data_IF_761777258810
#
_entry.id   IF_761777258810
#
_cell.length_a   1.000
_cell.length_b   1.000
_cell.length_c   1.000
_cell.angle_alpha   90.00
_cell.angle_beta   90.00
_cell.angle_gamma   90.00
#
_symmetry.space_group_name_H-M   'P 1'
#
loop_
_entity.id
_entity.type
_entity.pdbx_description
1 polymer ?
#
# COMPACT_ATOMS: atom_id res chain seq x y z
N UNK A 1 16.08 35.58 5.49
CA UNK A 1 16.36 34.66 5.99
C UNK A 1 15.60 33.60 5.37
N UNK A 2 16.57 32.70 4.85
CA UNK A 2 15.91 31.17 4.18
C UNK A 2 15.56 30.12 5.12
N UNK A 3 14.15 30.30 5.07
CA UNK A 3 13.45 28.88 6.46
C UNK A 3 13.38 27.73 5.28
N UNK A 4 14.44 26.86 6.15
CA UNK A 4 14.69 25.68 5.22
C UNK A 4 13.61 24.49 5.56
N UNK A 5 12.45 24.97 6.52
CA UNK A 5 11.09 24.20 7.07
C UNK A 5 11.07 23.51 5.29
N UNK A 6 11.51 22.65 4.97
CA UNK A 6 10.30 22.04 3.78
C UNK A 6 9.71 21.19 4.43
N UNK A 7 8.38 21.10 4.58
CA UNK A 7 7.43 20.54 5.56
C UNK A 7 6.83 19.47 4.11
N UNK A 8 7.79 18.39 4.47
CA UNK A 8 7.43 17.19 3.87
C UNK A 8 6.27 16.53 4.73
N UNK A 9 5.24 17.03 4.52
CA UNK A 9 3.66 16.68 4.85
C UNK A 9 3.76 15.08 5.02
N UNK A 10 4.56 14.45 6.11
CA UNK A 10 4.32 12.67 6.63
C UNK A 10 3.03 12.50 6.19
N UNK A 11 2.91 11.23 5.38
CA UNK A 11 1.94 10.37 5.30
C UNK A 11 1.31 10.04 6.35
N UNK A 12 -0.23 10.37 6.67
CA UNK A 12 -0.89 10.19 7.93
C UNK A 12 -2.27 9.85 7.38
N UNK A 13 -2.95 8.76 8.23
CA UNK A 13 -4.16 8.13 8.33
C UNK A 13 -5.25 9.24 8.93
N UNK A 14 -4.81 10.28 9.33
CA UNK A 14 -5.54 11.20 9.92
C UNK A 14 -6.27 12.14 8.52
N UNK A 15 -5.89 12.19 7.37
CA UNK A 15 -6.60 12.75 6.39
C UNK A 15 -6.63 11.85 5.50
N UNK A 16 -7.05 10.26 6.02
CA UNK A 16 -8.05 9.61 5.11
C UNK A 16 -9.54 9.50 5.31
N UNK A 17 -10.06 9.69 4.23
CA UNK A 17 -11.56 10.09 4.44
C UNK A 17 -12.58 8.90 4.73
N UNK A 18 -12.01 7.54 4.62
CA UNK A 18 -12.48 6.22 5.43
C UNK A 18 -11.48 5.56 5.89
N UNK A 19 -12.04 5.24 7.13
CA UNK A 19 -11.13 4.06 8.00
C UNK A 19 -12.00 2.55 8.20
N UNK A 20 -11.99 1.76 7.10
CA UNK A 20 -12.94 0.67 7.00
C UNK A 20 -12.84 -1.09 8.21
N UNK A 21 -13.20 -0.20 9.20
CA UNK A 21 -13.06 -1.29 10.70
C UNK A 21 -14.61 -1.61 10.49
N UNK A 22 -14.76 -2.83 11.75
CA UNK A 22 -15.84 -3.86 11.77
C UNK A 22 -15.82 -5.26 10.51
N UNK A 23 -14.72 -4.94 9.91
CA UNK A 23 -14.61 -6.94 9.32
C UNK A 23 -14.38 -7.82 10.26
N UNK A 24 -14.93 -9.35 9.89
CA UNK A 24 -14.52 -10.33 10.78
C UNK A 24 -13.43 -11.15 10.06
N UNK A 25 -12.89 -12.01 10.91
CA UNK A 25 -11.71 -12.65 10.81
C UNK A 25 -11.58 -14.03 11.33
N UNK A 26 -12.90 -14.28 11.76
CA UNK A 26 -13.48 -15.50 12.20
C UNK A 26 -12.77 -17.24 11.56
N UNK A 27 -12.68 -16.89 10.30
CA UNK A 27 -12.50 -18.43 9.49
C UNK A 27 -10.64 -17.90 9.16
N UNK A 28 -9.99 -17.07 9.59
CA UNK A 28 -8.68 -16.70 9.14
C UNK A 28 -9.04 -16.12 7.99
N UNK A 29 -9.90 -14.92 7.82
CA UNK A 29 -10.04 -14.35 6.36
C UNK A 29 -8.91 -13.01 6.30
N UNK A 30 -8.26 -12.45 5.80
CA UNK A 30 -7.39 -11.56 5.69
C UNK A 30 -6.24 -11.65 5.79
N UNK A 31 -5.46 -10.63 6.01
CA UNK A 31 -4.07 -10.52 5.54
C UNK A 31 -3.09 -10.88 6.93
N UNK A 32 -2.08 -11.85 7.20
CA UNK A 32 -1.29 -12.97 7.96
C UNK A 32 -0.21 -12.44 8.03
N UNK A 33 0.50 -12.08 6.43
CA UNK A 33 1.63 -11.39 6.35
C UNK A 33 1.92 -10.25 5.39
N UNK A 34 2.28 -9.80 5.03
CA UNK A 34 3.00 -8.61 4.37
C UNK A 34 4.23 -8.35 4.16
N UNK A 35 4.88 -7.93 2.87
CA UNK A 35 6.04 -7.64 2.81
C UNK A 35 6.15 -6.93 1.46
N UNK A 36 6.82 -5.94 1.62
CA UNK A 36 6.95 -4.72 0.16
C UNK A 36 8.11 -3.79 1.14
N UNK A 37 9.21 -4.32 -0.14
CA UNK A 37 10.94 -3.56 0.39
C UNK A 37 11.52 -4.21 1.92
N UNK A 38 11.55 -2.64 2.32
CA UNK A 38 11.83 -2.80 4.14
C UNK A 38 10.62 -2.92 4.90
N UNK A 39 9.41 -2.95 4.58
CA UNK A 39 8.12 -3.63 4.92
C UNK A 39 7.94 -5.43 5.53
N UNK A 40 8.15 -5.39 6.57
CA UNK A 40 8.04 -6.28 6.86
C UNK A 40 7.17 -6.65 8.30
N UNK A 41 6.05 -7.15 7.96
CA UNK A 41 4.82 -7.15 8.90
C UNK A 41 4.62 -8.87 9.08
N UNK A 42 4.61 -9.49 10.13
CA UNK A 42 4.18 -10.83 10.02
C UNK A 42 3.01 -11.39 11.62
N UNK A 43 2.60 -12.28 11.44
CA UNK A 43 1.69 -12.38 12.00
C UNK A 43 0.95 -11.56 12.51
N UNK A 44 -0.08 -10.67 11.50
CA UNK A 44 -0.70 -9.83 11.41
C UNK A 44 -2.33 -10.22 12.06
N UNK A 45 -2.50 -9.35 13.50
CA UNK A 45 -3.74 -9.61 14.26
C UNK A 45 -4.75 -9.07 13.49
N UNK A 46 -5.92 -9.91 13.34
CA UNK A 46 -7.54 -9.18 12.57
C UNK A 46 -7.71 -7.43 13.12
N UNK A 47 -7.29 -7.73 14.24
CA UNK A 47 -7.95 -6.04 15.24
C UNK A 47 -8.93 -5.30 14.77
N UNK A 48 -10.30 -6.22 14.27
CA UNK A 48 -11.81 -5.46 14.18
C UNK A 48 -11.42 -5.55 12.52
N UNK A 49 -10.80 -5.95 11.67
CA UNK A 49 -10.57 -5.83 10.41
C UNK A 49 -9.63 -4.59 9.41
N UNK A 50 -8.84 -3.64 10.59
CA UNK A 50 -8.15 -2.78 10.20
C UNK A 50 -6.92 -2.84 10.95
N UNK A 51 -5.52 -2.06 10.14
CA UNK A 51 -4.62 -2.00 11.11
C UNK A 51 -3.91 -0.70 10.46
N UNK A 52 -3.68 -0.15 11.40
CA UNK A 52 -2.65 1.12 10.87
C UNK A 52 -0.78 0.58 11.32
N UNK A 53 -0.42 0.25 10.41
CA UNK A 53 1.06 0.55 10.50
C UNK A 53 2.02 1.35 9.41
N UNK A 54 1.64 2.69 9.15
CA UNK A 54 1.86 3.69 8.45
C UNK A 54 3.29 4.36 9.14
N UNK A 55 3.66 3.66 10.33
CA UNK A 55 5.26 3.57 10.83
C UNK A 55 6.02 2.71 10.36
N UNK A 56 5.48 2.16 9.87
CA UNK A 56 6.44 1.23 8.62
C UNK A 56 6.13 1.64 7.53
N UNK A 57 7.61 1.92 6.75
CA UNK A 57 8.02 2.64 5.32
C UNK A 57 8.76 1.81 4.92
N UNK A 58 8.75 1.73 3.45
CA UNK A 58 9.75 1.77 2.42
C UNK A 58 9.87 2.38 1.61
N UNK A 59 10.97 2.62 0.58
CA UNK A 59 11.44 3.43 -0.87
C UNK A 59 11.13 2.67 -1.48
N UNK A 60 10.76 3.29 -2.70
CA UNK A 60 10.19 3.21 -4.33
C UNK A 60 10.48 3.83 -4.93
N UNK A 61 11.95 3.19 -5.58
CA UNK A 61 12.57 3.83 -6.63
C UNK A 61 11.98 3.98 -8.00
N UNK A 62 10.83 5.27 -7.98
CA UNK A 62 10.19 4.94 -9.44
C UNK A 62 10.74 4.91 -10.27
N UNK A 63 12.81 4.64 -10.99
CA UNK A 63 13.39 4.44 -11.77
C UNK A 63 13.63 3.05 -11.93
N UNK A 64 13.08 2.43 -11.12
CA UNK A 64 12.29 0.56 -11.38
C UNK A 64 11.31 0.68 -12.27
N UNK A 65 11.58 -0.16 -12.94
CA UNK A 65 10.25 -0.66 -13.40
C UNK A 65 9.29 -1.66 -12.68
N UNK A 66 9.65 -2.06 -11.97
CA UNK A 66 8.77 -3.35 -11.20
C UNK A 66 9.36 -3.70 -9.71
N UNK A 67 7.99 -3.63 -9.27
CA UNK A 67 8.17 -3.79 -7.45
C UNK A 67 7.50 -5.31 -7.33
N UNK A 68 7.81 -6.22 -6.26
CA UNK A 68 6.94 -7.29 -5.84
C UNK A 68 6.47 -6.93 -4.59
N UNK A 69 5.33 -7.23 -4.45
CA UNK A 69 4.73 -7.77 -3.27
C UNK A 69 4.82 -9.11 -2.64
N UNK A 70 4.63 -9.25 -1.38
CA UNK A 70 4.38 -10.80 -1.06
C UNK A 70 3.24 -10.88 0.50
N UNK A 71 2.19 -11.69 0.35
CA UNK A 71 1.26 -11.48 0.81
C UNK A 71 0.84 -13.02 1.45
N UNK A 72 -0.02 -13.25 2.56
CA UNK A 72 -0.14 -14.32 2.82
C UNK A 72 -1.44 -13.81 3.37
N UNK A 73 -2.71 -15.18 3.27
CA UNK A 73 -4.08 -14.73 4.07
C UNK A 73 -3.96 -16.45 5.21
N UNK A 74 -4.72 -16.30 5.98
CA UNK A 74 -5.25 -17.45 6.90
C UNK A 74 -6.05 -17.76 6.76
N UNK A 75 -6.84 -18.11 5.45
CA UNK A 75 -8.54 -19.08 5.90
C UNK A 75 -8.11 -20.70 5.89
N UNK A 76 -9.35 -20.84 6.31
CA UNK A 76 -9.25 -21.76 6.68
C UNK A 76 -10.15 -23.61 5.67
N UNK A 77 -10.43 -23.06 4.81
CA UNK A 77 -11.18 -24.28 3.60
C UNK A 77 -10.54 -24.23 2.09
N UNK A 78 -9.89 -25.02 1.69
CA UNK A 78 -9.53 -25.23 0.48
C UNK A 78 -10.34 -24.74 -0.48
N UNK A 79 -12.00 -24.94 -0.61
CA UNK A 79 -12.95 -24.02 -1.12
C UNK A 79 -13.02 -22.43 -1.30
N UNK A 80 -12.44 -21.94 -0.35
CA UNK A 80 -12.19 -20.43 -0.32
C UNK A 80 -11.25 -19.52 -0.78
N UNK A 81 -11.59 -19.28 -1.52
CA UNK A 81 -10.40 -18.15 -2.20
C UNK A 81 -10.72 -16.32 -1.54
N UNK A 82 -9.28 -16.04 -1.65
CA UNK A 82 -9.33 -14.44 -1.11
C UNK A 82 -9.02 -13.68 -2.30
N UNK A 83 -9.14 -12.45 -2.22
CA UNK A 83 -8.83 -11.64 -3.23
C UNK A 83 -7.89 -10.66 -2.46
N UNK A 84 -6.90 -9.88 -3.45
CA UNK A 84 -6.04 -9.05 -2.94
C UNK A 84 -5.98 -7.79 -3.99
N UNK A 85 -6.09 -6.80 -3.13
CA UNK A 85 -5.64 -5.38 -3.96
C UNK A 85 -4.85 -4.70 -3.03
N UNK A 86 -4.21 -3.53 -4.11
CA UNK A 86 -3.42 -2.19 -3.49
C UNK A 86 -3.30 -1.09 -4.01
N UNK A 87 -3.38 -0.17 -3.02
CA UNK A 87 -3.56 1.26 -3.29
C UNK A 87 -2.59 2.09 -2.77
N UNK A 88 -1.67 3.30 -3.95
CA UNK A 88 -0.85 4.27 -2.93
C UNK A 88 -1.71 5.59 -3.34
N UNK A 89 -2.03 6.10 -2.27
CA UNK A 89 -2.29 7.62 -2.16
C UNK A 89 -1.52 8.34 -2.64
N UNK A 90 -1.73 8.54 -4.49
CA UNK A 90 -0.16 9.54 -5.02
C UNK A 90 -0.75 11.30 -4.94
N UNK A 91 -1.65 11.46 -4.74
CA UNK A 91 -2.08 13.16 -5.35
C UNK A 91 -2.08 13.39 -3.20
N UNK A 92 -2.05 12.24 -2.56
CA UNK A 92 -2.29 12.41 -0.92
C UNK A 92 -3.33 13.11 -0.78
N UNK A 93 -4.37 13.54 -1.30
CA UNK A 93 -5.64 14.06 -1.21
C UNK A 93 -6.84 12.92 0.12
N UNK A 94 -5.98 11.87 0.81
CA UNK A 94 -6.83 10.81 1.52
C UNK A 94 -7.88 9.88 0.97
N UNK A 95 -8.31 10.12 -0.05
CA UNK A 95 -8.73 8.85 -1.30
C UNK A 95 -7.70 7.88 -1.67
N UNK A 96 -8.63 7.17 -2.60
CA UNK A 96 -7.84 5.86 -3.03
C UNK A 96 -8.65 5.83 -4.15
N UNK A 97 -7.97 6.51 -5.39
CA UNK A 97 -8.69 6.68 -6.54
C UNK A 97 -8.51 5.17 -7.24
N UNK A 98 -9.27 4.89 -8.81
CA UNK A 98 -9.16 4.05 -9.63
C UNK A 98 -7.86 3.74 -10.45
N UNK A 99 -7.19 5.03 -10.32
CA UNK A 99 -5.61 5.44 -11.29
C UNK A 99 -4.69 4.89 -9.81
N UNK A 100 -4.90 4.78 -9.28
CA UNK A 100 -3.85 4.72 -7.53
C UNK A 100 -4.23 3.21 -7.45
N UNK A 101 -4.72 2.37 -7.76
CA UNK A 101 -4.76 1.03 -7.78
C UNK A 101 -3.91 0.30 -8.41
N UNK A 102 -2.90 -0.39 -7.84
CA UNK A 102 -1.77 -0.98 -8.64
C UNK A 102 -2.24 -1.74 -8.98
N UNK A 103 -2.60 -2.71 -7.56
CA UNK A 103 -2.57 -4.13 -7.89
C UNK A 103 -4.65 -4.21 -7.70
N UNK A 104 -5.12 -5.29 -8.50
CA UNK A 104 -6.29 -5.37 -8.45
C UNK A 104 -6.80 -6.87 -7.93
N UNK A 105 -7.84 -7.04 -6.83
CA UNK A 105 -8.36 -8.54 -7.32
C UNK A 105 -7.65 -9.94 -7.46
N UNK A 106 -6.40 -10.15 -7.12
CA UNK A 106 -5.65 -11.07 -7.28
C UNK A 106 -5.99 -12.07 -6.57
N UNK A 107 -6.02 -13.20 -7.09
CA UNK A 107 -6.75 -14.58 -5.98
C UNK A 107 -5.80 -14.96 -5.57
N UNK A 108 -5.86 -15.58 -4.21
CA UNK A 108 -5.22 -16.54 -3.35
C UNK A 108 -5.93 -17.42 -3.00
N UNK A 109 -5.45 -18.51 -3.78
CA UNK A 109 -6.15 -19.92 -3.49
C UNK A 109 -6.00 -20.74 -2.93
N UNK A 110 -4.84 -20.51 -2.06
CA UNK A 110 -4.27 -21.64 -0.78
C UNK A 110 -3.93 -20.37 0.51
N UNK A 111 -4.55 -21.17 1.33
CA UNK A 111 -3.98 -20.78 2.80
C UNK A 111 -2.46 -21.05 3.33
N UNK A 112 -2.39 -20.00 4.35
CA UNK A 112 -1.02 -19.96 4.40
C UNK A 112 0.45 -20.28 3.40
N UNK A 113 0.11 -19.65 2.46
CA UNK A 113 1.21 -19.29 0.87
C UNK A 113 1.01 -18.18 0.71
N UNK A 114 2.47 -17.99 0.56
CA UNK A 114 3.18 -16.41 0.02
C UNK A 114 2.89 -16.42 -1.26
N UNK A 115 1.96 -15.52 -1.98
CA UNK A 115 1.67 -15.06 -2.79
C UNK A 115 2.62 -13.67 -3.25
N UNK A 116 3.22 -13.84 -4.24
CA UNK A 116 4.18 -12.67 -4.94
C UNK A 116 3.33 -11.93 -6.10
N UNK A 117 3.13 -10.72 -6.13
CA UNK A 117 2.35 -9.84 -7.28
C UNK A 117 3.84 -8.72 -7.58
N UNK A 118 3.62 -9.01 -8.80
CA UNK A 118 4.38 -7.39 -9.59
C UNK A 118 3.49 -6.22 -9.68
N UNK A 119 4.11 -4.98 -9.98
CA UNK A 119 3.13 -3.47 -9.47
C UNK A 119 4.10 -2.98 -10.55
N UNK A 120 3.83 -1.79 -10.85
CA UNK A 120 4.62 -0.75 -11.23
C UNK A 120 3.90 0.75 -10.82
N UNK A 121 4.74 1.46 -10.37
CA UNK A 121 4.44 3.02 -10.04
C UNK A 121 4.13 3.65 -11.27
N UNK A 122 3.15 4.54 -11.78
CA UNK A 122 3.12 5.55 -12.47
C UNK A 122 4.44 6.15 -12.99
N UNK A 123 4.73 6.43 -14.18
CA UNK A 123 6.20 7.16 -14.66
C UNK A 123 6.18 8.38 -13.98
N UNK A 124 5.03 8.99 -13.49
CA UNK A 124 4.65 10.58 -13.58
C UNK A 124 4.54 10.43 -11.74
N UNK A 125 4.68 9.30 -11.13
CA UNK A 125 4.27 9.35 -9.61
C UNK A 125 4.98 10.23 -8.70
N UNK A 126 4.48 10.91 -8.22
CA UNK A 126 4.99 12.32 -7.57
C UNK A 126 5.95 11.78 -6.39
N UNK A 127 7.10 12.36 -5.99
CA UNK A 127 7.88 11.81 -5.15
C UNK A 127 7.80 12.30 -3.95
N UNK A 128 7.97 11.75 -2.70
CA UNK A 128 7.63 11.80 -1.32
C UNK A 128 6.39 10.65 -0.71
N UNK A 129 6.52 10.99 0.07
CA UNK A 129 5.98 10.42 1.50
C UNK A 129 4.52 9.79 0.95
N UNK A 130 3.63 8.78 0.56
CA UNK A 130 2.17 8.67 0.34
C UNK A 130 2.05 7.51 0.60
N UNK A 131 0.47 6.91 1.24
CA UNK A 131 -0.10 5.81 1.95
C UNK A 131 -0.22 5.15 1.01
N UNK A 132 0.11 4.15 1.75
CA UNK A 132 -0.27 2.77 1.32
C UNK A 132 -1.30 1.87 1.74
N UNK A 133 -2.23 1.61 0.99
CA UNK A 133 -3.60 0.31 1.14
C UNK A 133 -3.28 -0.91 0.89
N UNK A 134 -3.72 -1.75 1.71
CA UNK A 134 -3.76 -3.18 0.97
C UNK A 134 -5.15 -3.79 1.73
N UNK A 135 -5.60 -4.18 0.64
CA UNK A 135 -6.78 -5.42 1.58
C UNK A 135 -7.12 -6.87 0.95
N UNK A 136 -6.82 -7.30 1.46
CA UNK A 136 -7.59 -8.95 1.64
C UNK A 136 -8.96 -9.31 1.75
N UNK A 137 -9.89 -10.16 1.40
CA UNK A 137 -11.27 -10.52 1.99
C UNK A 137 -11.39 -12.07 0.98
N UNK A 138 -12.26 -12.74 1.72
CA UNK A 138 -13.24 -13.80 0.96
C UNK A 138 -14.42 -13.28 -0.16
N UNK A 139 -13.40 -13.94 -1.52
CA UNK A 139 -14.30 -13.78 -2.52
C UNK A 139 -15.65 -14.08 -2.70
N UNK A 140 -16.24 -14.88 -1.66
CA UNK A 140 -17.45 -15.30 -1.65
C UNK A 140 -18.53 -13.90 -0.82
N UNK A 141 -18.33 -13.43 -0.45
CA UNK A 141 -18.91 -12.16 0.37
C UNK A 141 -18.57 -10.50 -0.05
N UNK A 142 -17.12 -10.57 -0.49
CA UNK A 142 -16.24 -9.45 -0.95
C UNK A 142 -16.46 -9.09 -2.43
N UNK A 143 -16.53 -10.19 -2.85
CA UNK A 143 -16.41 -10.03 -4.89
C UNK A 143 -15.39 -9.44 -5.24
N UNK A 144 -15.04 -8.95 -5.95
CA UNK A 144 -13.46 -8.08 -6.66
C UNK A 144 -13.47 -6.84 -6.10
N UNK A 145 -12.25 -6.98 -4.87
CA UNK A 145 -11.99 -6.13 -4.32
C UNK A 145 -11.63 -4.76 -4.63
N UNK A 146 -12.74 -4.02 -5.03
CA UNK A 146 -12.48 -2.93 -5.92
C UNK A 146 -12.44 -1.62 -5.11
N UNK A 147 -13.60 -1.69 -4.02
CA UNK A 147 -13.28 -0.12 -3.35
C UNK A 147 -12.78 -0.12 -2.17
N UNK A 148 -11.56 0.99 -2.09
CA UNK A 148 -10.86 0.84 -1.07
C UNK A 148 -11.16 1.23 0.39
N UNK A 149 -12.14 1.62 0.32
CA UNK A 149 -13.23 2.17 1.79
C UNK A 149 -14.73 1.11 2.34
N UNK A 150 -15.22 0.33 1.22
CA UNK A 150 -16.79 -0.62 2.05
C UNK A 150 -15.61 -1.80 3.07
N UNK A 151 -16.39 -1.41 4.43
CA UNK A 151 -16.06 -2.61 5.02
C UNK A 151 -16.39 -3.77 4.96
N UNK A 152 -15.37 -4.68 4.68
CA UNK A 152 -16.02 -6.20 4.20
C UNK A 152 -16.15 -7.30 5.41
N UNK A 153 -17.59 -7.93 5.01
CA UNK A 153 -17.59 -8.76 5.65
C UNK A 153 -16.66 -9.92 6.37
N UNK A 154 -16.17 -10.24 5.60
CA UNK A 154 -14.86 -11.44 5.91
C UNK A 154 -13.59 -10.71 5.22
N UNK A 155 -12.18 -10.30 5.98
CA UNK A 155 -11.54 -9.72 5.34
C UNK A 155 -10.23 -8.86 6.12
N UNK A 156 -9.69 -7.83 5.90
CA UNK A 156 -8.43 -6.98 6.63
C UNK A 156 -8.27 -5.89 5.49
N UNK A 157 -8.10 -4.67 6.03
CA UNK A 157 -7.63 -3.78 5.37
C UNK A 157 -6.74 -2.94 6.41
N UNK A 158 -5.77 -3.05 5.55
CA UNK A 158 -3.71 -2.30 6.57
C UNK A 158 -3.68 -1.37 5.65
N UNK A 159 -2.68 0.03 6.61
CA UNK A 159 -2.73 0.92 5.76
C UNK A 159 -0.70 1.22 6.28
N UNK A 160 0.09 1.53 5.53
CA UNK A 160 1.66 1.61 5.25
C UNK A 160 1.82 2.96 4.62
N UNK A 161 3.37 3.40 5.12
CA UNK A 161 3.59 4.40 4.21
C UNK A 161 4.86 3.25 3.22
N UNK A 162 4.97 4.38 2.27
CA UNK A 162 6.03 4.39 1.27
C UNK A 162 6.56 5.72 0.87
N UNK A 163 7.98 6.11 0.35
CA UNK A 163 8.40 6.77 0.28
C UNK A 163 8.74 6.93 -1.39
N UNK A 164 8.55 7.75 -2.54
CA UNK A 164 8.70 7.53 -3.96
C UNK A 164 9.92 8.62 -3.60
N UNK A 165 10.99 7.69 -4.40
CA UNK A 165 12.18 8.24 -4.83
C UNK A 165 12.95 8.22 -6.37
N UNK A 166 13.82 8.89 -6.64
CA UNK A 166 14.09 8.78 -8.01
C UNK A 166 15.28 8.92 -8.23
N UNK A 167 16.71 7.51 -7.84
CA UNK A 167 17.68 7.49 -8.06
C UNK A 167 18.37 8.46 -9.40
N UNK A 168 17.65 8.73 -10.61
CA UNK A 168 18.32 9.20 -11.25
C UNK A 168 18.21 10.69 -11.79
N UNK A 169 17.40 11.31 -10.84
CA UNK A 169 17.77 12.64 -10.43
C UNK A 169 18.61 13.35 -10.47
N UNK A 170 20.03 12.90 -10.96
CA UNK A 170 21.50 13.26 -10.83
C UNK A 170 21.65 14.38 -10.48
N UNK A 171 22.74 14.86 -9.66
CA UNK A 171 23.31 16.39 -8.92
C UNK A 171 23.66 17.19 -9.53
N UNK A 172 23.65 16.62 -11.27
CA UNK A 172 24.03 17.95 -12.04
C UNK A 172 23.11 18.68 -12.52
N UNK A 173 21.52 17.93 -12.48
CA UNK A 173 20.89 19.46 -11.69
C UNK A 173 20.70 20.85 -10.79
N UNK A 174 21.68 20.50 -9.52
CA UNK A 174 22.20 21.34 -8.80
C UNK A 174 22.92 22.31 -8.86
N UNK A 175 24.24 21.74 -10.02
CA UNK A 175 25.39 22.25 -9.76
C UNK A 175 24.95 23.37 -11.54
N UNK A 176 24.23 23.48 -12.33
CA UNK A 176 24.18 24.45 -13.85
C UNK A 176 23.19 25.55 -13.06
N UNK A 177 22.41 25.26 -12.01
CA UNK A 177 21.69 26.25 -11.31
C UNK A 177 22.79 27.65 -10.89
N UNK A 178 23.81 26.65 -10.09
CA UNK A 178 25.13 27.80 -9.56
C UNK A 178 25.83 28.41 -10.63
N UNK A 179 26.07 28.13 -11.56
CA UNK A 179 26.63 28.71 -12.50
C UNK A 179 26.11 29.48 -13.29
N UNK A 180 24.76 30.22 -12.98
CA UNK A 180 24.45 30.98 -14.07
C UNK A 180 24.46 32.53 -13.28
N UNK A 181 24.60 32.13 -12.04
CA UNK A 181 24.85 33.29 -11.23
C UNK A 181 26.17 34.27 -10.65
N UNK A 182 27.09 33.70 -11.79
CA UNK A 182 28.74 34.10 -11.58
C UNK A 182 28.40 35.14 -12.58
#
# INVERSE_FOLDING_TARGET
DFDPSNDVEEASIANLNCIPEGSDCDFGDGISYFQLGDILNERIPCNNGYGDFVSSSTNLDRSQQTFTVTVETYFQAEADEEKFSMWIDLDDNGEFDDDERLITSKALTQPNTSFAFDFNLPDNAPLGQHLLRIRAGDTRYEGDLNSPCDVMTYGTTHDYSVNIVDSNLDIKDFILNDAELM
#
